data_IF_529226829589
#
_entry.id   IF_529226829589
#
_cell.length_a   1.000
_cell.length_b   1.000
_cell.length_c   1.000
_cell.angle_alpha   90.00
_cell.angle_beta   90.00
_cell.angle_gamma   90.00
#
_symmetry.space_group_name_H-M   'P 1'
#
loop_
_entity.id
_entity.type
_entity.pdbx_description
1 polymer ?
#
# COMPACT_ATOMS: atom_id res chain seq x y z
N UNK A 1 -0.09 -8.41 -20.62
CA UNK A 1 0.86 -8.15 -18.85
C UNK A 1 0.65 -6.74 -18.91
N UNK A 2 0.47 -6.54 -17.54
CA UNK A 2 -0.03 -5.27 -16.90
C UNK A 2 1.70 -3.79 -16.55
N UNK A 3 1.21 -3.39 -16.88
CA UNK A 3 3.00 -2.24 -16.54
C UNK A 3 2.60 -1.96 -15.22
N UNK A 4 3.72 -1.15 -14.80
CA UNK A 4 3.82 -1.52 -13.13
C UNK A 4 2.64 -0.48 -12.29
N UNK A 5 2.30 1.03 -13.34
CA UNK A 5 1.50 1.52 -13.37
C UNK A 5 -0.19 1.20 -13.24
N UNK A 6 -0.55 0.18 -13.87
CA UNK A 6 -1.55 -1.11 -13.71
C UNK A 6 -1.20 -1.31 -12.64
N UNK A 7 -0.12 -1.88 -11.74
CA UNK A 7 -0.19 -2.76 -10.91
C UNK A 7 -0.36 -2.12 -9.59
N UNK A 8 0.47 -0.77 -9.86
CA UNK A 8 0.12 0.23 -8.57
C UNK A 8 -1.51 0.65 -8.58
N UNK A 9 -1.86 0.69 -9.22
CA UNK A 9 -3.56 1.30 -9.23
C UNK A 9 -4.45 0.25 -8.79
N UNK A 10 -3.96 -0.90 -9.73
CA UNK A 10 -4.92 -2.21 -9.10
C UNK A 10 -4.65 -2.76 -7.20
N UNK A 11 -3.49 -2.37 -6.66
CA UNK A 11 -2.84 -2.98 -5.83
C UNK A 11 -3.79 -1.92 -4.47
N UNK A 12 -3.65 -0.58 -4.86
CA UNK A 12 -4.42 0.22 -3.80
C UNK A 12 -6.01 0.79 -4.57
N UNK A 13 -6.59 0.22 -5.36
CA UNK A 13 -7.93 -0.66 -5.64
C UNK A 13 -8.32 -1.78 -4.28
N UNK A 14 -7.76 -2.66 -4.54
CA UNK A 14 -8.06 -3.88 -4.33
C UNK A 14 -7.78 -3.64 -2.27
N UNK A 15 -6.44 -3.05 -1.68
CA UNK A 15 -6.29 -3.46 -0.77
C UNK A 15 -7.70 -1.84 -0.40
N UNK A 16 -8.67 -0.61 -0.94
CA UNK A 16 -9.27 -0.25 -0.57
C UNK A 16 -10.53 -0.63 -0.50
N UNK A 17 -10.18 -1.59 -1.12
CA UNK A 17 -11.44 -2.58 -1.30
C UNK A 17 -11.67 -3.61 0.17
N UNK A 18 -10.48 -3.96 0.61
CA UNK A 18 -10.41 -5.38 1.49
C UNK A 18 -10.57 -4.61 2.75
N UNK A 19 -10.06 -3.18 3.08
CA UNK A 19 -9.31 -2.53 4.23
C UNK A 19 -10.25 -1.58 4.99
N UNK A 20 -11.18 -0.94 3.60
CA UNK A 20 -12.29 -0.01 3.93
C UNK A 20 -10.93 1.51 3.92
N UNK A 21 -9.65 1.13 3.97
CA UNK A 21 -8.84 2.40 4.05
C UNK A 21 -9.04 3.29 2.87
N UNK A 22 -8.49 4.42 2.98
CA UNK A 22 -7.97 5.33 1.82
C UNK A 22 -6.27 5.31 1.40
N UNK A 23 -5.69 4.59 0.54
CA UNK A 23 -4.24 3.73 0.08
C UNK A 23 -4.29 5.88 -0.42
N UNK A 24 -2.62 5.98 0.19
CA UNK A 24 -2.31 7.66 0.06
C UNK A 24 -1.06 7.49 -0.84
N UNK A 25 -0.42 6.48 -0.82
CA UNK A 25 1.20 6.65 -1.51
C UNK A 25 1.15 5.08 -2.21
N UNK A 26 2.38 4.73 -3.14
CA UNK A 26 3.09 3.74 -4.10
C UNK A 26 3.82 4.15 -3.36
N UNK A 27 4.96 3.49 -1.88
CA UNK A 27 6.19 3.70 -1.75
C UNK A 27 7.57 2.31 -1.98
N UNK A 28 7.11 1.84 -2.27
CA UNK A 28 7.80 0.66 -2.99
C UNK A 28 7.34 -0.35 -4.38
N UNK A 29 8.16 -0.81 -5.13
CA UNK A 29 7.15 -1.68 -6.65
C UNK A 29 8.38 -2.39 -6.95
N UNK A 30 8.46 -3.78 -7.04
CA UNK A 30 9.19 -4.53 -7.95
C UNK A 30 8.74 -5.66 -7.94
N UNK A 31 9.25 -6.22 -9.22
CA UNK A 31 8.85 -7.90 -9.39
C UNK A 31 10.06 -9.01 -9.16
N UNK A 32 9.36 -9.76 -8.93
CA UNK A 32 10.15 -11.31 -8.93
C UNK A 32 9.64 -12.83 -9.06
N UNK A 33 10.11 -13.57 -9.35
CA UNK A 33 9.29 -14.95 -9.62
C UNK A 33 7.69 -15.13 -8.95
N UNK A 34 7.67 -14.91 -7.85
CA UNK A 34 6.69 -15.29 -6.69
C UNK A 34 5.27 -14.28 -7.33
N UNK A 35 5.76 -12.74 -8.39
CA UNK A 35 4.83 -11.80 -8.75
C UNK A 35 5.16 -10.54 -8.52
N UNK A 36 4.04 -9.54 -8.56
CA UNK A 36 4.52 -7.96 -8.26
C UNK A 36 4.57 -7.83 -6.72
N UNK A 37 5.54 -7.27 -6.07
CA UNK A 37 5.63 -6.88 -4.73
C UNK A 37 5.06 -5.05 -4.75
N UNK A 38 4.38 -5.01 -4.08
CA UNK A 38 3.63 -3.33 -3.47
C UNK A 38 3.16 -2.77 -2.03
N UNK A 39 4.14 -1.72 -1.77
CA UNK A 39 4.00 -1.18 -0.73
C UNK A 39 3.16 -0.03 -0.67
N UNK A 40 2.45 0.16 0.00
CA UNK A 40 1.11 1.35 0.17
C UNK A 40 0.99 1.42 1.27
N UNK A 41 1.17 2.71 1.60
CA UNK A 41 0.91 3.27 2.79
C UNK A 41 -0.88 3.68 3.07
N UNK A 42 -1.54 3.53 3.66
CA UNK A 42 -2.49 3.60 4.07
C UNK A 42 -3.04 5.01 5.16
N UNK A 43 -4.38 5.18 5.25
CA UNK A 43 -4.69 6.24 6.32
C UNK A 43 -5.66 5.05 7.39
N UNK A 44 -5.65 4.96 8.34
CA UNK A 44 -5.85 4.18 9.14
C UNK A 44 -7.20 4.80 10.11
N UNK A 45 -6.32 6.18 10.19
CA UNK A 45 -6.80 7.04 11.26
C UNK A 45 -7.03 8.89 11.03
N UNK A 46 -7.64 9.37 10.04
CA UNK A 46 -7.60 10.74 10.09
C UNK A 46 -7.48 11.35 11.82
N UNK A 47 -6.94 12.69 12.10
CA UNK A 47 -7.16 13.42 12.87
C UNK A 47 -6.68 14.95 12.76
N UNK A 48 -6.60 15.53 13.20
CA UNK A 48 -6.55 17.07 13.26
C UNK A 48 -5.52 17.50 14.55
N UNK A 49 -4.20 17.80 13.99
CA UNK A 49 -4.07 18.65 12.76
C UNK A 49 -3.44 17.15 11.91
N UNK A 50 -3.67 17.54 10.80
CA UNK A 50 -3.02 15.90 9.41
C UNK A 50 -1.88 15.31 9.93
N UNK A 51 -0.65 16.54 10.13
CA UNK A 51 0.49 15.77 10.95
C UNK A 51 0.40 14.79 11.88
N UNK A 52 -0.79 14.45 12.55
CA UNK A 52 -1.04 13.33 13.94
C UNK A 52 -1.86 12.20 13.22
N UNK A 53 -2.14 12.44 11.73
CA UNK A 53 -2.91 11.21 10.94
C UNK A 53 -2.23 9.45 11.55
N UNK A 54 -2.72 8.42 11.41
CA UNK A 54 -2.31 7.40 11.83
C UNK A 54 -2.05 6.66 10.61
N UNK A 55 -1.26 6.52 9.98
CA UNK A 55 -0.73 5.82 8.29
C UNK A 55 -0.29 4.28 8.80
N UNK A 56 -0.76 3.55 7.93
CA UNK A 56 -0.03 2.03 8.22
C UNK A 56 0.41 1.74 6.66
N UNK A 57 1.88 1.05 6.66
CA UNK A 57 2.17 0.64 5.79
C UNK A 57 2.06 -0.85 5.80
N UNK A 58 1.44 -1.46 4.15
CA UNK A 58 1.13 -2.83 3.21
C UNK A 58 1.76 -3.51 2.42
N UNK A 59 2.22 -4.07 3.10
CA UNK A 59 3.36 -4.97 1.79
C UNK A 59 1.79 -6.15 1.26
N UNK A 60 1.58 -6.19 -0.23
CA UNK A 60 1.24 -6.37 -1.04
C UNK A 60 1.48 -7.55 -1.85
N UNK A 61 1.44 -8.70 -2.61
CA UNK A 61 1.56 -9.70 -3.39
C UNK A 61 0.94 -9.48 -4.38
N UNK A 62 1.01 -9.47 -6.24
CA UNK A 62 -0.38 -9.83 -7.18
C UNK A 62 0.48 -10.43 -8.27
N UNK A 63 -0.46 -10.99 -8.86
CA UNK A 63 -0.30 -11.36 -9.94
C UNK A 63 0.06 -10.88 -11.43
N UNK A 64 0.72 -11.62 -12.53
CA UNK A 64 0.84 -11.10 -13.82
C UNK A 64 -0.64 -9.73 -14.33
N UNK A 65 -1.60 -10.54 -13.64
CA UNK A 65 -2.79 -9.74 -14.30
C UNK A 65 -2.87 -8.64 -12.95
N UNK A 66 -2.59 -8.47 -12.37
CA UNK A 66 -2.80 -7.77 -10.65
C UNK A 66 -4.02 -7.84 -10.13
N UNK A 67 -4.42 -9.33 -9.71
CA UNK A 67 -5.01 -9.89 -8.73
C UNK A 67 -3.98 -10.17 -7.69
N UNK A 68 -4.34 -10.11 -6.54
CA UNK A 68 -3.83 -9.81 -5.21
C UNK A 68 -3.89 -11.24 -4.90
N UNK A 69 -3.07 -11.29 -4.72
CA UNK A 69 -2.73 -13.03 -4.08
C UNK A 69 -2.54 -13.13 -2.11
N UNK A 70 -1.40 -11.70 -1.70
CA UNK A 70 -1.97 -11.93 -0.52
C UNK A 70 -1.75 -10.34 0.32
N UNK A 71 -2.31 -10.01 1.63
CA UNK A 71 -1.47 -8.69 1.98
C UNK A 71 -0.99 -8.74 3.19
N UNK A 72 -0.46 -7.60 3.96
CA UNK A 72 -0.48 -8.00 5.36
C UNK A 72 0.08 -6.54 5.84
N UNK A 73 -0.32 -5.48 6.73
CA UNK A 73 0.47 -4.52 7.69
C UNK A 73 1.62 -4.93 7.89
N UNK A 74 2.66 -4.28 7.61
CA UNK A 74 3.72 -4.40 8.21
C UNK A 74 4.32 -3.47 9.66
N UNK A 75 3.68 -2.05 9.14
CA UNK A 75 3.98 -1.19 10.39
C UNK A 75 2.80 -0.03 10.41
N UNK A 76 2.47 0.44 11.56
CA UNK A 76 1.81 1.60 12.05
C UNK A 76 3.04 3.03 12.15
N UNK A 77 2.52 4.15 12.26
CA UNK A 77 3.52 5.42 12.41
C UNK A 77 2.43 6.46 12.40
N UNK A 78 2.70 7.63 12.78
CA UNK A 78 2.46 9.05 12.93
C UNK A 78 2.78 9.38 11.45
N UNK A 79 1.68 10.56 10.52
CA UNK A 79 2.19 11.33 9.16
C UNK A 79 3.26 11.84 9.57
N UNK A 80 3.52 12.75 10.56
CA UNK A 80 4.93 13.45 11.15
C UNK A 80 5.90 12.77 11.50
N UNK A 81 6.26 11.56 11.53
CA UNK A 81 6.93 10.56 11.72
C UNK A 81 8.21 10.49 10.77
N UNK A 82 9.22 10.93 10.99
CA UNK A 82 10.51 10.30 10.03
C UNK A 82 10.52 8.98 10.02
N UNK A 83 10.72 7.96 9.03
CA UNK A 83 11.53 6.96 9.26
C UNK A 83 12.10 6.63 7.89
N UNK A 84 13.77 6.35 8.49
CA UNK A 84 14.91 5.95 7.15
C UNK A 84 14.03 4.61 6.28
N UNK A 85 14.33 4.67 5.14
CA UNK A 85 13.69 3.32 4.48
C UNK A 85 15.16 2.20 4.06
#
# INVERSE_FOLDING_TARGET
MKTALEIAQRAKEQLAQLTGLTPETVSALSKDEQGWHVTVDLIELKRIPESTDVLATYGVVLDEAGNMLSYQRTRRYYRGEITEQ
#
